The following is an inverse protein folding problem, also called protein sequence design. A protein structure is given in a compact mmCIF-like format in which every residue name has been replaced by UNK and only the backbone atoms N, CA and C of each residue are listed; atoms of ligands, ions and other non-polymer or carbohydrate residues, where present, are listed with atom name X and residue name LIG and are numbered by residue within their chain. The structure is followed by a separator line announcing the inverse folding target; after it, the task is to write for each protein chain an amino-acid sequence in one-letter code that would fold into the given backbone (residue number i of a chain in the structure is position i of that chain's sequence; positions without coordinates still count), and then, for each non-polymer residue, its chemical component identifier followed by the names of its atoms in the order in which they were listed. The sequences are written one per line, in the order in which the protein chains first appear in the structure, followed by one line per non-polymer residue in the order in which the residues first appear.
data_IF_816738014561
#
_entry.id   IF_816738014561
#
_cell.length_a   1.000
_cell.length_b   1.000
_cell.length_c   1.000
_cell.angle_alpha   90.00
_cell.angle_beta   90.00
_cell.angle_gamma   90.00
#
_symmetry.space_group_name_H-M   'P 1'
#
loop_
_entity.id
_entity.type
_entity.pdbx_description
1 polymer ?
#
# COMPACT_ATOMS: atom_id res chain seq x y z
N UNK A 1 -10.60 9.09 -29.35
CA UNK A 1 -9.68 8.52 -28.45
C UNK A 1 -10.51 9.01 -27.25
N UNK A 2 -11.14 8.18 -26.57
CA UNK A 2 -11.87 8.37 -25.15
C UNK A 2 -10.85 9.22 -24.24
N UNK A 3 -11.24 10.98 -24.01
CA UNK A 3 -10.21 11.04 -22.52
C UNK A 3 -10.03 10.29 -21.51
N UNK A 4 -8.70 10.50 -21.03
CA UNK A 4 -8.46 9.79 -19.99
C UNK A 4 -8.84 10.04 -18.73
N UNK A 5 -9.34 10.06 -17.76
CA UNK A 5 -9.65 10.49 -16.41
C UNK A 5 -8.81 9.97 -15.61
N UNK A 6 -8.20 11.10 -14.69
CA UNK A 6 -7.49 10.60 -13.44
C UNK A 6 -7.57 10.91 -12.31
N UNK A 7 -7.53 9.96 -11.20
CA UNK A 7 -8.30 10.13 -9.75
C UNK A 7 -7.25 9.69 -9.04
N UNK A 8 -6.93 11.16 -8.45
CA UNK A 8 -6.36 11.04 -6.83
C UNK A 8 -6.60 11.68 -5.36
N UNK A 9 -6.09 10.50 -4.72
CA UNK A 9 -6.58 10.76 -3.27
C UNK A 9 -6.08 12.29 -3.22
N UNK A 10 -7.05 13.44 -2.53
CA UNK A 10 -6.82 14.43 -2.13
C UNK A 10 -5.28 15.03 -1.77
N UNK A 11 -4.77 13.92 -1.00
CA UNK A 11 -3.76 13.84 -0.34
C UNK A 11 -2.03 13.70 -1.28
N UNK A 12 -2.51 13.24 -2.18
CA UNK A 12 -1.42 12.70 -3.08
C UNK A 12 -0.64 13.54 -3.57
N UNK A 13 -0.57 14.54 -4.20
CA UNK A 13 0.22 15.90 -4.66
C UNK A 13 0.67 16.24 -3.72
N UNK A 14 0.81 16.44 -1.94
CA UNK A 14 1.19 16.74 -1.37
C UNK A 14 1.71 15.61 -0.79
N UNK A 15 2.30 14.85 -1.26
CA UNK A 15 3.33 13.64 -0.91
C UNK A 15 4.69 13.81 -1.18
N UNK A 16 5.38 13.89 -0.10
CA UNK A 16 6.95 14.31 -0.32
C UNK A 16 7.79 13.17 0.79
N UNK A 17 9.12 12.64 -0.05
CA UNK A 17 9.71 11.82 0.64
C UNK A 17 10.07 12.54 2.02
N UNK A 18 10.04 11.98 3.18
CA UNK A 18 10.85 12.43 4.54
C UNK A 18 12.37 12.32 4.76
N UNK A 19 13.34 11.75 3.32
CA UNK A 19 14.26 11.57 3.29
C UNK A 19 14.71 10.74 4.94
N UNK A 20 15.72 11.13 5.45
CA UNK A 20 16.35 10.78 6.56
C UNK A 20 15.85 10.55 8.11
N UNK A 21 14.19 11.79 7.85
CA UNK A 21 13.18 11.63 8.92
C UNK A 21 12.69 9.94 8.81
N UNK A 22 12.92 9.73 7.72
CA UNK A 22 11.50 8.13 7.77
C UNK A 22 12.64 7.33 8.85
N UNK A 23 11.74 6.57 9.57
CA UNK A 23 11.83 5.68 10.42
C UNK A 23 12.28 4.21 9.50
N UNK A 24 11.58 3.77 8.54
CA UNK A 24 12.19 2.88 7.90
C UNK A 24 12.66 3.24 6.24
N UNK A 25 13.44 2.44 5.52
CA UNK A 25 14.32 2.70 4.50
C UNK A 25 13.21 1.93 3.79
N UNK A 26 13.09 2.52 1.96
CA UNK A 26 12.13 1.69 1.09
C UNK A 26 13.30 1.23 0.69
N UNK A 27 14.93 1.57 0.34
CA UNK A 27 15.59 1.22 -0.12
C UNK A 27 16.53 -0.09 0.68
N UNK A 28 15.82 -1.11 0.11
CA UNK A 28 15.97 -2.62 1.13
C UNK A 28 15.32 -3.94 0.62
N UNK A 29 15.66 -5.05 0.44
CA UNK A 29 15.09 -6.17 0.54
C UNK A 29 14.30 -6.15 -1.34
N UNK A 30 14.22 -5.77 -2.05
CA UNK A 30 13.46 -5.77 -3.19
C UNK A 30 15.11 -5.71 -4.17
N UNK A 31 14.94 -6.45 -5.28
CA UNK A 31 15.58 -5.51 -6.70
C UNK A 31 15.43 -4.49 -6.94
N UNK A 32 16.17 -3.61 -7.42
CA UNK A 32 15.43 -2.51 -7.90
C UNK A 32 16.43 -1.81 -9.04
N UNK A 33 15.03 -2.08 -10.24
CA UNK A 33 15.54 -2.11 -11.75
C UNK A 33 15.73 -0.82 -11.73
N UNK A 34 16.27 -0.55 -13.29
CA UNK A 34 17.22 0.96 -13.52
C UNK A 34 17.10 1.04 -15.33
N UNK A 35 15.80 1.78 -15.23
CA UNK A 35 15.70 2.34 -16.50
C UNK A 35 16.59 2.51 -17.60
N UNK A 36 16.65 2.04 -18.56
CA UNK A 36 17.88 1.72 -19.96
C UNK A 36 18.41 3.62 -19.93
N UNK A 37 17.55 4.48 -20.17
CA UNK A 37 18.20 5.48 -19.76
C UNK A 37 18.91 6.32 -18.51
N UNK A 38 18.22 6.15 -17.27
CA UNK A 38 19.09 6.40 -16.28
C UNK A 38 20.30 5.19 -16.05
N UNK A 39 20.29 4.41 -16.32
CA UNK A 39 21.60 3.08 -16.61
C UNK A 39 22.58 4.15 -17.27
N UNK A 40 22.43 4.55 -18.67
CA UNK A 40 23.22 5.32 -19.69
C UNK A 40 23.84 6.42 -18.73
N UNK A 41 22.82 7.45 -18.23
CA UNK A 41 23.25 8.60 -17.22
C UNK A 41 24.36 7.59 -16.78
N UNK A 42 23.82 7.30 -15.92
CA UNK A 42 25.18 6.42 -14.54
C UNK A 42 26.18 5.75 -15.65
N UNK A 43 26.54 5.07 -16.56
CA UNK A 43 27.54 4.49 -17.38
C UNK A 43 28.85 5.77 -17.54
N UNK A 44 27.60 7.10 -18.33
CA UNK A 44 28.54 8.08 -18.54
C UNK A 44 29.11 8.88 -17.18
N UNK A 45 28.72 9.00 -16.46
CA UNK A 45 29.03 9.58 -15.22
C UNK A 45 30.48 9.84 -14.89
N UNK A 46 30.95 11.19 -14.93
CA UNK A 46 32.46 10.89 -14.81
C UNK A 46 32.92 11.20 -13.39
N UNK A 47 32.02 11.29 -12.29
CA UNK A 47 32.16 11.41 -10.95
C UNK A 47 32.88 9.61 -10.19
N UNK A 48 33.28 10.13 -8.89
CA UNK A 48 33.21 9.13 -8.07
C UNK A 48 32.08 8.30 -7.56
N UNK A 49 30.76 9.26 -7.32
CA UNK A 49 29.50 8.03 -7.61
C UNK A 49 29.02 7.19 -8.79
N UNK A 50 29.71 7.68 -9.91
CA UNK A 50 29.27 7.16 -11.42
C UNK A 50 30.21 6.18 -11.47
N UNK A 51 31.79 6.18 -10.47
CA UNK A 51 32.33 4.83 -10.56
C UNK A 51 31.29 4.30 -10.22
N UNK A 52 30.89 4.48 -8.43
CA UNK A 52 29.97 3.25 -7.72
C UNK A 52 29.01 2.63 -7.99
N UNK A 53 28.47 3.59 -8.64
CA UNK A 53 27.28 2.97 -9.59
C UNK A 53 27.44 1.89 -10.60
N UNK A 54 28.57 1.62 -11.51
CA UNK A 54 28.99 0.83 -12.34
C UNK A 54 29.75 -0.25 -11.30
N UNK A 55 29.46 0.20 -10.57
CA UNK A 55 30.30 -1.13 -9.41
C UNK A 55 29.34 -2.08 -8.98
N UNK A 56 28.27 -1.28 -8.21
CA UNK A 56 26.60 -1.71 -7.60
C UNK A 56 25.74 -1.94 -8.81
N UNK A 57 25.64 -1.75 -10.13
CA UNK A 57 24.84 -2.13 -10.86
C UNK A 57 24.80 -3.60 -11.41
N UNK A 58 24.23 -4.11 -11.42
CA UNK A 58 24.24 -5.73 -12.43
C UNK A 58 23.54 -5.71 -13.15
N UNK A 59 23.94 -5.79 -14.44
CA UNK A 59 23.48 -5.99 -15.83
C UNK A 59 23.10 -7.84 -16.00
N UNK A 60 22.44 -8.07 -16.26
CA UNK A 60 22.30 -9.26 -17.15
C UNK A 60 21.05 -9.25 -18.59
N UNK A 61 20.06 -10.42 -18.60
CA UNK A 61 19.26 -10.62 -19.87
C UNK A 61 17.96 -9.74 -18.92
N UNK A 62 17.37 -9.60 -17.77
CA UNK A 62 16.24 -8.99 -16.95
C UNK A 62 16.84 -7.33 -17.75
N UNK A 63 18.07 -6.79 -17.54
CA UNK A 63 18.34 -5.21 -17.89
C UNK A 63 19.00 -4.67 -16.86
N UNK A 64 19.40 -3.28 -16.07
CA UNK A 64 20.39 -2.95 -15.36
C UNK A 64 19.38 -2.89 -13.75
N UNK A 65 20.02 -3.03 -12.86
CA UNK A 65 19.28 -3.65 -11.95
C UNK A 65 19.77 -3.14 -10.69
N UNK A 66 19.79 -2.96 -9.36
CA UNK A 66 20.74 -2.96 -8.21
C UNK A 66 19.85 -4.31 -7.41
N UNK A 67 20.88 -5.34 -6.43
CA UNK A 67 20.92 -6.50 -6.03
C UNK A 67 20.90 -6.30 -4.40
N UNK A 68 20.48 -6.93 -3.48
CA UNK A 68 20.93 -6.70 -2.10
C UNK A 68 20.93 -7.99 -1.49
N UNK A 69 21.70 -8.44 -1.07
CA UNK A 69 22.07 -9.90 -0.39
C UNK A 69 21.46 -9.41 1.33
N UNK A 70 21.74 -10.82 1.87
CA UNK A 70 21.51 -11.26 3.33
C UNK A 70 22.66 -10.29 3.91
N UNK A 71 23.89 -10.16 3.10
CA UNK A 71 25.45 -9.41 3.94
C UNK A 71 25.10 -8.33 3.68
N UNK A 72 24.17 -7.60 2.45
CA UNK A 72 23.58 -6.27 2.46
C UNK A 72 22.65 -5.69 2.19
N UNK A 73 21.40 -5.77 2.84
CA UNK A 73 20.35 -6.03 2.72
C UNK A 73 19.44 -4.46 2.11
N UNK A 74 20.28 -3.45 2.12
CA UNK A 74 19.85 -1.94 1.68
C UNK A 74 20.40 -1.75 0.55
N UNK A 75 20.58 -0.87 -0.43
CA UNK A 75 20.96 0.11 -1.44
C UNK A 75 22.32 0.27 -0.98
N UNK A 76 23.34 0.28 -1.77
CA UNK A 76 24.88 0.40 -1.31
C UNK A 76 24.86 1.98 -1.34
N UNK A 77 24.44 2.67 -2.00
CA UNK A 77 23.68 4.37 -2.21
C UNK A 77 22.89 4.64 -0.83
N UNK A 78 22.71 4.04 -0.22
CA UNK A 78 21.99 4.71 0.83
C UNK A 78 23.43 5.20 2.19
N UNK A 79 23.61 6.15 2.83
CA UNK A 79 24.17 6.35 3.92
C UNK A 79 23.59 5.94 5.06
N UNK A 80 24.39 6.03 6.26
CA UNK A 80 24.84 5.40 7.64
C UNK A 80 23.43 6.56 7.96
N UNK A 81 23.42 7.82 7.45
CA UNK A 81 22.46 8.97 7.93
C UNK A 81 21.12 8.81 7.43
N UNK A 82 20.47 7.58 6.51
CA UNK A 82 19.38 7.87 5.89
C UNK A 82 19.54 8.22 4.55
N UNK A 83 20.37 8.92 3.84
CA UNK A 83 20.26 9.90 2.86
C UNK A 83 20.90 8.95 1.90
N UNK A 84 20.28 9.19 -0.02
CA UNK A 84 20.49 8.72 -0.74
C UNK A 84 21.73 9.25 -1.49
N UNK A 85 22.66 8.65 -2.04
CA UNK A 85 23.88 9.65 -2.26
C UNK A 85 23.47 10.01 -4.16
N UNK A 86 22.72 9.30 -4.63
CA UNK A 86 21.92 10.05 -6.31
C UNK A 86 21.04 11.14 -5.60
N UNK A 87 20.40 11.30 -4.64
CA UNK A 87 19.72 12.39 -4.63
C UNK A 87 20.50 13.88 -3.84
N UNK A 88 21.35 12.99 -3.12
CA UNK A 88 22.42 14.67 -2.71
C UNK A 88 23.39 14.76 -3.93
N UNK A 89 23.98 14.16 -4.38
CA UNK A 89 24.94 14.21 -5.98
C UNK A 89 24.40 15.13 -6.98
N UNK A 90 23.00 14.66 -7.54
CA UNK A 90 22.06 14.86 -8.60
C UNK A 90 21.05 15.04 -8.64
N UNK A 91 20.34 15.33 -7.41
CA UNK A 91 18.99 15.92 -7.11
C UNK A 91 18.07 14.54 -7.35
N UNK A 92 16.93 14.73 -7.09
CA UNK A 92 16.07 13.74 -7.49
C UNK A 92 15.44 13.49 -9.07
N UNK A 93 16.16 14.05 -9.90
CA UNK A 93 15.95 13.60 -11.40
C UNK A 93 16.72 12.96 -11.77
N UNK A 94 17.68 12.58 -10.56
CA UNK A 94 19.11 11.63 -10.51
C UNK A 94 18.51 10.14 -10.52
N UNK A 95 17.35 10.16 -9.90
CA UNK A 95 16.82 8.47 -9.57
C UNK A 95 16.01 8.31 -10.91
N UNK A 96 16.27 6.59 -11.03
CA UNK A 96 15.71 5.89 -11.79
C UNK A 96 14.68 5.40 -11.85
N UNK A 97 13.31 5.19 -12.77
CA UNK A 97 12.04 5.54 -12.73
C UNK A 97 11.24 5.13 -11.38
N UNK A 98 12.05 3.72 -11.29
CA UNK A 98 11.56 2.66 -10.13
C UNK A 98 11.57 3.15 -9.11
N UNK A 99 12.93 4.37 -8.36
CA UNK A 99 13.15 4.83 -7.49
C UNK A 99 11.86 6.09 -6.98
N UNK A 100 12.23 6.98 -8.36
CA UNK A 100 11.59 8.66 -8.06
C UNK A 100 10.15 7.82 -8.43
N UNK A 101 9.14 7.03 -9.04
CA UNK A 101 8.32 6.72 -8.28
C UNK A 101 7.65 6.10 -7.42
N UNK A 102 8.44 5.16 -6.71
CA UNK A 102 8.51 4.59 -5.28
C UNK A 102 7.71 5.95 -4.27
N UNK A 103 6.40 5.85 -3.57
CA UNK A 103 5.57 4.45 -3.15
C UNK A 103 4.69 4.59 -4.24
N UNK A 104 4.55 5.78 -5.58
CA UNK A 104 3.17 5.99 -6.08
C UNK A 104 3.21 4.68 -7.00
N UNK A 105 1.73 4.68 -6.98
CA UNK A 105 1.06 3.58 -8.51
C UNK A 105 0.25 4.43 -9.41
N UNK A 106 -0.05 3.69 -10.09
CA UNK A 106 -0.59 4.18 -11.24
C UNK A 106 -1.38 2.72 -11.31
N UNK A 107 -2.95 2.78 -11.72
CA UNK A 107 -3.68 1.55 -12.21
C UNK A 107 -4.44 2.07 -13.56
N UNK A 108 -4.87 1.04 -14.63
CA UNK A 108 -4.91 1.83 -15.87
C UNK A 108 -6.67 0.89 -16.05
N UNK A 109 -7.63 1.57 -16.22
CA UNK A 109 -8.86 0.52 -15.88
C UNK A 109 -9.72 1.16 -16.86
N UNK A 110 -9.97 0.29 -18.61
CA UNK A 110 -10.50 1.40 -19.45
C UNK A 110 -10.14 2.78 -19.41
N UNK A 111 -11.02 3.78 -19.19
CA UNK A 111 -10.63 5.35 -19.65
C UNK A 111 -10.26 5.79 -18.27
N UNK A 112 -9.73 5.29 -17.36
CA UNK A 112 -9.43 5.69 -16.26
C UNK A 112 -8.11 5.22 -15.30
N UNK A 113 -7.24 6.05 -15.09
CA UNK A 113 -5.76 6.48 -14.31
C UNK A 113 -6.41 6.00 -12.97
N UNK A 114 -6.33 5.06 -12.32
CA UNK A 114 -6.70 5.18 -10.45
C UNK A 114 -4.90 5.30 -9.89
N UNK A 115 -4.32 6.75 -9.35
CA UNK A 115 -3.26 7.26 -8.67
C UNK A 115 -3.16 7.14 -7.50
N UNK A 116 -2.19 6.29 -6.90
CA UNK A 116 -1.89 6.65 -5.22
C UNK A 116 -0.69 6.84 -4.83
N UNK A 117 -0.80 6.49 -3.58
CA UNK A 117 1.02 6.14 -2.79
C UNK A 117 0.82 4.66 -1.94
N UNK A 118 1.70 3.77 -2.18
CA UNK A 118 1.43 2.65 -1.46
C UNK A 118 1.68 3.13 0.23
N UNK A 119 1.14 2.03 0.71
CA UNK A 119 1.23 2.11 2.12
C UNK A 119 2.04 1.65 3.10
N UNK A 120 3.12 0.97 2.52
CA UNK A 120 4.42 0.43 2.74
C UNK A 120 5.66 1.47 3.28
N UNK A 121 5.15 2.87 2.74
CA UNK A 121 5.89 4.43 3.10
C UNK A 121 4.73 4.93 4.18
N UNK A 122 5.79 4.87 5.78
CA UNK A 122 5.14 5.50 6.57
C UNK A 122 4.59 6.91 6.19
N UNK A 123 5.18 8.34 5.05
CA UNK A 123 4.67 9.19 5.18
C UNK A 123 3.58 9.07 4.33
N UNK A 124 3.24 7.90 3.50
CA UNK A 124 1.73 7.85 2.72
C UNK A 124 0.61 7.51 3.70
N UNK A 125 1.11 6.82 4.82
CA UNK A 125 0.10 6.36 5.96
C UNK A 125 -0.30 7.90 6.54
N UNK A 126 0.98 7.67 6.94
CA UNK A 126 0.93 9.85 7.68
C UNK A 126 -0.29 10.67 6.89
N UNK A 127 0.23 10.25 5.73
CA UNK A 127 -0.84 11.36 4.55
C UNK A 127 -2.48 11.31 4.93
N UNK A 128 -2.54 9.91 4.73
CA UNK A 128 -4.01 9.11 5.04
C UNK A 128 -4.46 9.12 5.86
N UNK A 129 -3.84 9.10 6.82
CA UNK A 129 -3.82 9.34 8.25
C UNK A 129 -4.78 10.86 8.91
N UNK A 130 -4.10 11.83 8.36
CA UNK A 130 -4.20 13.36 8.51
C UNK A 130 -5.30 13.93 7.31
N UNK A 131 -5.74 13.52 6.67
CA UNK A 131 -7.03 13.69 5.65
C UNK A 131 -7.85 13.64 6.67
N UNK A 132 -8.82 14.58 5.98
CA UNK A 132 -10.22 15.29 7.29
C UNK A 132 -11.53 14.20 6.24
N UNK A 133 -12.08 14.41 7.90
CA UNK A 133 -13.75 13.52 7.62
C UNK A 133 -12.63 12.01 7.72
N UNK A 134 -14.18 11.25 7.75
CA UNK A 134 -13.88 10.03 7.69
C UNK A 134 -14.69 8.87 6.40
N UNK A 135 -14.03 9.73 5.16
CA UNK A 135 -14.09 9.20 4.12
C UNK A 135 -12.73 9.63 2.99
N UNK A 136 -12.41 9.07 2.49
CA UNK A 136 -11.36 9.21 1.67
C UNK A 136 -12.11 10.28 0.63
N UNK A 137 -11.24 11.30 -0.15
CA UNK A 137 -12.09 12.09 -0.84
C UNK A 137 -10.61 12.24 -2.31
N UNK A 138 -11.49 11.62 -3.42
CA UNK A 138 -10.29 11.81 -4.46
C UNK A 138 -10.57 13.75 -5.44
N UNK A 139 -9.60 13.36 -6.76
CA UNK A 139 -9.72 14.84 -7.26
C UNK A 139 -9.46 13.89 -8.51
N UNK A 140 -10.57 14.70 -9.52
CA UNK A 140 -10.02 14.20 -10.55
C UNK A 140 -9.59 15.28 -11.21
N UNK A 141 -8.48 14.77 -12.37
CA UNK A 141 -8.01 15.60 -14.04
C UNK A 141 -8.32 14.99 -14.52
N UNK A 142 -9.00 16.01 -15.55
CA UNK A 142 -9.43 15.10 -16.66
C UNK A 142 -9.10 16.53 -18.14
N UNK A 143 -8.81 15.74 -19.57
CA UNK A 143 -7.97 16.30 -20.50
C UNK A 143 -9.52 17.54 -21.10
N UNK A 144 -10.47 17.03 -20.88
CA UNK A 144 -11.58 17.92 -21.82
C UNK A 144 -12.09 18.73 -20.89
N UNK A 145 -11.86 19.06 -19.49
CA UNK A 145 -12.40 19.75 -18.38
C UNK A 145 -13.82 19.46 -17.94
N UNK A 146 -14.34 18.30 -18.48
CA UNK A 146 -15.63 17.76 -17.64
C UNK A 146 -15.69 17.93 -16.02
N UNK A 147 -15.17 17.49 -15.40
CA UNK A 147 -14.62 17.75 -13.94
C UNK A 147 -14.44 19.10 -13.49
N UNK A 148 -15.21 19.60 -12.19
CA UNK A 148 -14.47 21.02 -12.12
C UNK A 148 -13.57 20.79 -11.02
N UNK A 149 -12.38 21.45 -10.47
CA UNK A 149 -11.10 21.66 -9.84
C UNK A 149 -11.42 21.45 -7.98
N UNK A 150 -13.23 21.53 -7.91
CA UNK A 150 -13.94 21.89 -6.68
C UNK A 150 -14.10 20.25 -6.50
N UNK A 151 -14.06 19.48 -7.46
CA UNK A 151 -15.04 18.07 -7.30
C UNK A 151 -14.58 17.21 -6.32
N UNK A 152 -14.61 16.49 -5.38
CA UNK A 152 -14.44 15.96 -4.58
C UNK A 152 -15.22 14.42 -4.15
N UNK A 153 -15.05 13.66 -5.42
CA UNK A 153 -16.08 12.48 -5.31
C UNK A 153 -15.35 11.83 -4.40
N UNK A 154 -16.31 10.68 -3.90
CA UNK A 154 -16.04 9.44 -2.89
C UNK A 154 -15.51 7.90 -3.58
N UNK A 155 -15.61 7.29 -2.64
CA UNK A 155 -15.54 5.30 -3.63
C UNK A 155 -16.56 5.34 -4.29
N UNK A 156 -17.82 5.84 -3.73
CA UNK A 156 -18.41 4.82 -4.59
C UNK A 156 -19.06 5.62 -5.85
N UNK A 157 -18.61 6.79 -5.90
CA UNK A 157 -18.55 7.82 -7.33
C UNK A 157 -17.31 7.53 -8.51
N UNK A 158 -16.09 6.61 -7.80
CA UNK A 158 -15.33 5.49 -8.66
C UNK A 158 -16.03 4.52 -9.19
N UNK A 159 -16.51 3.62 -8.67
CA UNK A 159 -17.26 2.53 -8.91
C UNK A 159 -18.64 3.33 -9.98
N UNK A 160 -19.39 4.09 -9.67
CA UNK A 160 -20.48 4.81 -10.91
C UNK A 160 -19.73 5.09 -11.65
N UNK A 161 -18.09 5.61 -11.96
CA UNK A 161 -17.45 6.09 -13.48
C UNK A 161 -17.21 4.68 -13.73
N UNK A 162 -17.22 3.23 -13.30
CA UNK A 162 -16.75 2.14 -13.69
C UNK A 162 -18.01 1.31 -14.25
N UNK A 163 -19.07 2.24 -14.26
CA UNK A 163 -20.40 2.00 -14.65
C UNK A 163 -20.89 0.18 -14.12
N UNK A 164 -20.42 0.57 -12.35
CA UNK A 164 -20.34 -0.93 -11.40
C UNK A 164 -21.76 0.38 -10.46
N UNK A 165 -22.78 -0.31 -10.29
CA UNK A 165 -23.89 -0.14 -9.83
C UNK A 165 -23.87 -0.77 -8.17
N UNK A 166 -23.13 -0.17 -7.32
CA UNK A 166 -22.71 -1.02 -5.82
C UNK A 166 -24.06 -0.41 -5.40
N UNK A 167 -24.08 -1.31 -4.15
CA UNK A 167 -24.40 -0.47 -3.00
C UNK A 167 -24.00 0.21 -1.87
N UNK A 168 -24.00 1.61 -1.73
CA UNK A 168 -22.89 2.24 -0.93
C UNK A 168 -22.85 1.99 0.41
N UNK A 169 -23.39 0.74 0.93
CA UNK A 169 -22.73 0.30 2.02
C UNK A 169 -21.64 -0.78 1.90
N UNK A 170 -21.39 -1.05 0.68
CA UNK A 170 -19.71 -1.96 0.65
C UNK A 170 -18.83 -0.60 0.27
N UNK A 171 -18.93 0.84 0.91
CA UNK A 171 -17.87 1.61 0.58
C UNK A 171 -17.87 2.00 2.12
N UNK A 172 -18.22 1.31 3.18
CA UNK A 172 -18.32 1.36 4.29
C UNK A 172 -17.75 0.69 5.41
N UNK A 173 -16.83 0.77 6.36
CA UNK A 173 -16.55 -0.25 6.93
C UNK A 173 -17.62 -0.67 8.48
N UNK A 174 -18.03 -1.34 8.61
CA UNK A 174 -18.39 -2.05 9.73
C UNK A 174 -18.03 -3.51 10.27
N UNK A 175 -16.98 -3.00 11.76
CA UNK A 175 -16.63 -3.98 12.26
C UNK A 175 -17.38 -4.64 13.65
N UNK A 176 -18.21 -5.57 13.19
CA UNK A 176 -19.01 -6.41 13.97
C UNK A 176 -18.44 -7.82 14.58
N UNK A 177 -17.74 -8.60 13.50
CA UNK A 177 -17.87 -10.08 12.98
C UNK A 177 -17.17 -10.77 14.50
N UNK A 178 -17.38 -12.36 14.88
CA UNK A 178 -17.01 -12.64 15.79
C UNK A 178 -15.68 -13.17 16.38
N UNK A 179 -15.41 -13.32 17.09
CA UNK A 179 -14.05 -13.61 17.66
C UNK A 179 -13.38 -14.76 16.48
N UNK A 180 -14.14 -16.23 16.50
CA UNK A 180 -14.08 -16.99 15.71
C UNK A 180 -13.76 -17.06 14.21
N UNK A 181 -14.49 -15.29 13.77
CA UNK A 181 -13.95 -15.31 12.54
C UNK A 181 -12.57 -14.33 12.28
N UNK A 182 -12.47 -13.51 13.53
CA UNK A 182 -10.61 -13.05 13.63
C UNK A 182 -9.80 -14.25 13.88
N UNK A 183 -10.09 -15.49 14.40
CA UNK A 183 -9.32 -16.19 14.41
C UNK A 183 -9.08 -17.08 13.34
N UNK A 184 -9.87 -17.21 12.22
CA UNK A 184 -9.60 -17.48 11.13
C UNK A 184 -9.42 -16.78 10.13
N UNK A 185 -9.17 -15.32 10.35
CA UNK A 185 -8.35 -14.79 9.65
C UNK A 185 -7.26 -14.62 9.69
N UNK A 186 -6.41 -14.84 11.59
CA UNK A 186 -5.26 -15.13 11.48
C UNK A 186 -4.52 -16.16 11.14
N UNK A 187 -5.44 -17.43 10.96
CA UNK A 187 -4.85 -18.66 10.43
C UNK A 187 -4.89 -18.51 8.94
N UNK A 188 -5.29 -17.88 8.34
CA UNK A 188 -5.46 -17.31 6.49
C UNK A 188 -4.11 -16.50 6.47
N UNK A 189 -4.13 -15.27 7.30
CA UNK A 189 -2.67 -14.89 7.14
C UNK A 189 -1.47 -15.37 7.54
N UNK A 190 -1.13 -16.42 8.91
CA UNK A 190 -0.76 -17.66 9.17
C UNK A 190 -0.12 -18.44 7.69
N UNK A 191 -1.07 -18.46 6.61
CA UNK A 191 -0.37 -19.12 5.28
C UNK A 191 0.09 -18.75 4.12
N UNK A 192 0.51 -16.54 4.20
CA UNK A 192 1.17 -16.35 3.41
C UNK A 192 2.52 -16.71 3.49
N UNK A 193 3.24 -15.93 2.14
CA UNK A 193 4.35 -15.77 3.22
C UNK A 193 5.38 -15.15 3.67
N UNK A 194 6.22 -15.36 4.73
CA UNK A 194 6.33 -13.91 5.49
C UNK A 194 7.39 -13.45 5.42
N UNK A 195 7.50 -12.33 5.76
CA UNK A 195 8.66 -11.19 4.97
C UNK A 195 10.13 -11.16 5.96
N UNK A 196 9.42 -11.75 7.48
CA UNK A 196 10.24 -11.77 8.48
C UNK A 196 10.26 -12.55 9.98
N UNK A 197 10.44 -13.33 10.76
CA UNK A 197 10.44 -13.27 12.22
C UNK A 197 9.30 -12.88 12.73
N UNK A 198 9.60 -11.26 12.56
CA UNK A 198 8.63 -10.52 13.46
C UNK A 198 7.07 -10.69 13.06
N UNK A 199 6.90 -10.71 11.50
CA UNK A 199 5.57 -11.05 11.26
C UNK A 199 4.66 -12.38 11.69
N UNK A 200 5.79 -13.33 11.97
CA UNK A 200 4.82 -14.68 12.20
C UNK A 200 5.05 -14.83 13.64
N UNK A 201 5.77 -14.03 14.52
CA UNK A 201 5.19 -13.63 15.77
C UNK A 201 4.25 -12.63 16.80
N UNK A 202 4.42 -11.68 15.79
CA UNK A 202 2.65 -10.72 15.37
C UNK A 202 1.62 -11.85 15.40
N UNK A 203 1.51 -12.82 14.39
CA UNK A 203 0.36 -13.51 14.35
C UNK A 203 0.44 -14.18 15.40
N UNK A 204 1.15 -14.76 16.01
CA UNK A 204 1.29 -15.59 17.36
C UNK A 204 0.53 -15.44 18.78
N UNK A 205 1.15 -13.84 18.21
CA UNK A 205 0.57 -12.68 19.62
C UNK A 205 -1.06 -13.05 19.66
N UNK A 206 -1.47 -12.39 18.14
CA UNK A 206 -2.74 -12.04 17.82
C UNK A 206 -3.33 -13.37 18.35
N UNK A 207 -3.16 -14.63 17.98
CA UNK A 207 -3.57 -15.58 17.77
C UNK A 207 -3.98 -16.21 19.34
N UNK A 208 -3.01 -15.97 20.15
CA UNK A 208 -3.19 -16.18 21.64
C UNK A 208 -4.02 -15.12 22.15
N UNK A 209 -3.60 -13.93 21.82
CA UNK A 209 -4.90 -12.68 22.48
C UNK A 209 -6.52 -13.24 22.08
N UNK A 210 -6.11 -13.76 20.70
CA UNK A 210 -8.44 -14.21 20.24
C UNK A 210 -8.36 -15.54 20.98
N UNK A 211 -7.53 -15.98 21.35
CA UNK A 211 -7.42 -17.89 21.95
C UNK A 211 -8.56 -17.11 23.47
N UNK A 212 -8.09 -16.26 23.96
CA UNK A 212 -8.22 -15.87 25.04
C UNK A 212 -9.24 -14.69 25.45
N UNK A 213 -9.97 -14.17 24.29
CA UNK A 213 -11.20 -12.99 24.51
C UNK A 213 -12.27 -13.70 25.24
N UNK A 214 -12.68 -12.60 26.28
CA UNK A 214 -13.87 -12.91 26.97
C UNK A 214 -15.20 -12.48 26.10
N UNK A 215 -14.94 -11.95 25.25
CA UNK A 215 -16.25 -11.27 24.06
C UNK A 215 -16.37 -11.98 23.17
N UNK A 216 -17.66 -11.39 22.59
CA UNK A 216 -18.00 -12.14 21.54
C UNK A 216 -17.58 -12.07 20.33
N UNK A 217 -17.32 -10.30 20.02
CA UNK A 217 -17.76 -9.54 18.44
C UNK A 217 -16.30 -8.91 18.85
N UNK A 218 -16.11 -8.08 17.84
CA UNK A 218 -14.86 -6.73 17.28
C UNK A 218 -15.41 -5.61 17.77
N UNK A 219 -16.60 -5.69 17.98
CA UNK A 219 -17.32 -4.40 18.45
C UNK A 219 -16.59 -4.33 19.91
N UNK A 220 -16.86 -5.22 20.98
CA UNK A 220 -16.76 -5.25 22.13
C UNK A 220 -15.64 -5.71 22.84
N UNK A 221 -14.89 -5.73 21.36
CA UNK A 221 -13.00 -6.26 21.19
C UNK A 221 -12.48 -5.05 21.59
N UNK A 222 -12.32 -4.27 20.22
CA UNK A 222 -11.50 -2.70 19.83
C UNK A 222 -11.77 -1.59 20.72
N UNK A 223 -13.43 -1.83 21.26
CA UNK A 223 -13.81 -0.97 22.17
C UNK A 223 -13.28 0.80 21.87
N UNK A 224 -13.50 0.57 20.12
CA UNK A 224 -12.48 2.11 19.12
C UNK A 224 -13.50 3.35 19.41
N UNK A 225 -13.45 4.48 19.81
CA UNK A 225 -13.58 5.52 19.32
C UNK A 225 -14.49 6.09 17.83
N UNK A 226 -15.51 6.69 17.95
CA UNK A 226 -15.95 7.74 16.96
C UNK A 226 -14.51 7.77 16.19
N UNK A 227 -13.17 8.35 16.74
CA UNK A 227 -12.09 8.70 15.62
C UNK A 227 -11.46 7.75 15.16
N UNK A 228 -11.03 6.43 16.13
CA UNK A 228 -11.21 5.37 15.79
C UNK A 228 -11.95 4.73 14.30
N UNK A 229 -12.78 4.78 14.11
CA UNK A 229 -14.33 4.26 13.61
C UNK A 229 -13.70 5.44 11.75
N UNK A 230 -13.56 6.31 12.42
CA UNK A 230 -13.42 7.46 11.00
C UNK A 230 -12.07 7.13 10.28
N UNK A 231 -11.04 6.89 11.07
CA UNK A 231 -9.89 6.33 10.73
C UNK A 231 -9.82 5.26 10.31
N UNK A 232 -10.75 4.07 10.94
CA UNK A 232 -10.41 2.74 10.40
C UNK A 232 -11.36 2.80 8.63
N UNK A 233 -12.11 3.78 8.43
CA UNK A 233 -12.91 3.55 7.30
C UNK A 233 -12.35 4.08 6.02
N UNK A 234 -11.00 5.67 6.72
CA UNK A 234 -10.59 5.82 5.39
C UNK A 234 -9.57 4.51 4.93
N UNK A 235 -8.87 3.94 5.64
CA UNK A 235 -8.00 2.72 5.56
C UNK A 235 -8.65 1.78 4.95
N UNK A 236 -9.87 1.22 5.32
CA UNK A 236 -10.65 0.65 4.26
C UNK A 236 -10.78 0.64 3.00
N UNK A 237 -11.43 2.38 2.96
CA UNK A 237 -11.82 2.42 1.52
C UNK A 237 -10.38 2.65 0.34
N UNK A 238 -9.64 3.54 1.33
CA UNK A 238 -7.78 3.18 0.58
C UNK A 238 -7.09 1.72 -0.04
N UNK A 239 -7.68 0.92 0.69
CA UNK A 239 -7.33 -0.05 0.40
C UNK A 239 -7.95 -0.91 -0.63
N UNK A 240 -9.17 -0.80 -0.45
CA UNK A 240 -10.66 -1.48 -1.82
C UNK A 240 -10.27 -0.28 -2.80
N UNK A 241 -9.88 1.28 -2.61
CA UNK A 241 -9.74 1.77 -3.76
C UNK A 241 -8.21 1.18 -4.49
N UNK A 242 -7.50 1.11 -3.74
CA UNK A 242 -5.86 0.65 -4.53
C UNK A 242 -6.41 -0.80 -5.28
N UNK A 243 -7.18 -1.77 -4.87
CA UNK A 243 -7.41 -3.09 -5.49
C UNK A 243 -8.32 -3.13 -6.57
N UNK A 244 -9.00 -1.75 -7.51
CA UNK A 244 -10.30 -1.60 -8.11
C UNK A 244 -9.52 -2.48 -9.44
N UNK A 245 -7.96 -2.57 -9.65
CA UNK A 245 -7.75 -3.04 -10.63
C UNK A 245 -8.39 -4.90 -11.07
N UNK A 246 -8.03 -5.05 -9.71
CA UNK A 246 -8.26 -6.70 -9.67
C UNK A 246 -9.73 -7.30 -10.03
N UNK A 247 -10.42 -6.24 -10.37
CA UNK A 247 -11.81 -6.64 -11.00
C UNK A 247 -11.45 -7.44 -12.03
N UNK A 248 -10.41 -7.06 -12.97
CA UNK A 248 -9.96 -7.50 -14.11
C UNK A 248 -10.40 -9.38 -13.77
N UNK A 249 -9.84 -10.01 -12.80
CA UNK A 249 -9.73 -11.02 -12.36
C UNK A 249 -10.62 -11.67 -10.97
N UNK A 250 -11.39 -11.01 -10.56
CA UNK A 250 -11.99 -11.22 -9.19
C UNK A 250 -12.88 -10.58 -8.63
N UNK A 251 -14.41 -11.12 -8.18
CA UNK A 251 -15.42 -10.70 -7.65
C UNK A 251 -15.05 -9.23 -7.33
N UNK A 252 -15.90 -8.16 -7.19
CA UNK A 252 -16.15 -7.31 -6.46
C UNK A 252 -16.66 -7.56 -5.26
N UNK A 253 -16.79 -9.06 -4.82
CA UNK A 253 -16.84 -9.37 -2.83
C UNK A 253 -15.68 -9.57 -2.69
N UNK A 254 -14.92 -10.31 -3.36
CA UNK A 254 -13.41 -10.43 -2.87
C UNK A 254 -12.65 -9.65 -2.65
N UNK A 255 -12.31 -8.34 -3.71
CA UNK A 255 -12.14 -6.75 -3.13
C UNK A 255 -12.86 -6.63 -2.04
N UNK A 256 -13.78 -6.38 -1.93
CA UNK A 256 -14.32 -5.76 -0.67
C UNK A 256 -13.98 -6.76 0.45
N UNK A 257 -14.00 -8.14 0.56
CA UNK A 257 -13.88 -9.02 1.59
C UNK A 257 -12.30 -8.53 1.84
N UNK A 258 -11.21 -8.46 0.85
CA UNK A 258 -9.40 -8.08 1.03
C UNK A 258 -9.40 -6.62 2.10
N UNK A 259 -10.23 -5.87 0.94
CA UNK A 259 -10.12 -4.56 1.77
C UNK A 259 -10.88 -4.58 3.07
N UNK A 260 -11.94 -5.69 3.70
CA UNK A 260 -12.24 -5.10 5.00
C UNK A 260 -11.41 -6.34 5.71
N UNK A 261 -11.09 -7.52 5.92
CA UNK A 261 -10.13 -8.44 6.42
C UNK A 261 -8.46 -7.84 6.49
N UNK A 262 -7.88 -7.32 6.06
CA UNK A 262 -6.87 -6.17 5.94
C UNK A 262 -7.20 -5.10 6.79
N UNK A 263 -8.17 -4.59 7.12
CA UNK A 263 -8.59 -3.44 8.22
C UNK A 263 -8.82 -3.89 9.75
N UNK A 264 -9.47 -5.26 9.39
CA UNK A 264 -10.17 -6.15 10.47
C UNK A 264 -8.48 -6.33 11.33
N UNK A 265 -7.68 -6.84 10.53
CA UNK A 265 -5.98 -7.32 11.03
C UNK A 265 -5.52 -6.18 10.90
N UNK A 266 -5.05 -4.86 10.70
CA UNK A 266 -4.70 -3.36 11.16
C UNK A 266 -5.11 -3.14 12.34
N UNK A 267 -6.68 -3.67 12.68
CA UNK A 267 -7.69 -2.65 13.58
C UNK A 267 -7.32 -4.26 14.89
N UNK A 268 -6.98 -5.06 15.02
CA UNK A 268 -6.67 -5.77 15.60
C UNK A 268 -5.10 -6.14 16.13
N UNK A 269 -4.31 -5.64 15.34
CA UNK A 269 -3.15 -5.52 15.86
C UNK A 269 -2.57 -4.02 16.82
N UNK A 270 -3.28 -3.21 15.75
CA UNK A 270 -3.12 -1.37 16.72
C UNK A 270 -3.98 -1.37 17.71
N UNK A 271 -4.50 -2.48 18.26
CA UNK A 271 -5.22 -2.55 19.69
C UNK A 271 -4.12 -3.30 20.33
N UNK A 272 -3.56 -4.46 19.98
CA UNK A 272 -2.86 -5.34 20.71
C UNK A 272 -1.10 -4.73 20.93
N UNK A 273 -0.77 -4.51 19.73
CA UNK A 273 0.50 -3.95 19.36
C UNK A 273 1.18 -2.54 19.85
N UNK A 274 -0.48 -1.70 19.85
CA UNK A 274 -0.12 -0.35 19.37
C UNK A 274 0.45 0.26 18.20
N UNK A 275 0.73 1.89 18.09
CA UNK A 275 1.47 2.32 16.57
C UNK A 275 0.79 2.05 15.52
N UNK A 276 -0.87 2.27 15.79
CA UNK A 276 -1.49 2.33 13.88
C UNK A 276 -0.90 2.85 13.12
N UNK A 277 0.14 3.93 13.20
CA UNK A 277 0.77 4.28 11.25
C UNK A 277 1.70 2.49 11.18
N UNK A 278 2.16 1.90 12.06
CA UNK A 278 3.10 1.15 11.83
C UNK A 278 2.34 -0.37 11.40
N UNK A 279 1.41 -0.30 12.36
CA UNK A 279 0.43 -1.66 11.92
C UNK A 279 -0.13 -1.45 10.29
N UNK A 280 -0.42 -0.51 9.59
CA UNK A 280 -0.57 0.10 8.07
C UNK A 280 0.49 -0.41 7.49
N UNK A 281 1.09 0.11 7.78
CA UNK A 281 2.46 0.21 7.06
C UNK A 281 3.26 -1.38 7.34
N UNK A 282 3.29 -1.65 7.78
CA UNK A 282 3.87 -2.95 8.38
C UNK A 282 2.88 -4.42 7.31
N UNK A 283 1.71 -4.46 7.58
CA UNK A 283 0.45 -5.04 6.74
C UNK A 283 0.83 -4.70 5.62
N UNK A 284 1.10 -3.47 5.05
CA UNK A 284 1.57 -3.28 3.58
C UNK A 284 2.80 -3.76 2.98
N UNK A 285 3.52 -3.70 3.67
CA UNK A 285 4.87 -4.54 3.25
C UNK A 285 4.55 -6.12 3.36
N UNK A 286 4.06 -6.72 3.97
CA UNK A 286 3.43 -7.74 4.34
C UNK A 286 2.85 -8.24 3.05
N UNK A 287 1.54 -7.81 2.89
CA UNK A 287 1.06 -8.56 2.00
C UNK A 287 0.52 -7.73 1.24
N UNK A 288 0.23 -6.13 1.28
CA UNK A 288 -0.11 -5.95 0.01
C UNK A 288 0.67 -5.39 -1.17
N UNK A 289 2.12 -5.59 -1.20
CA UNK A 289 3.83 -4.98 -1.67
C UNK A 289 3.99 -6.41 -2.25
N UNK A 290 3.50 -7.84 -1.88
CA UNK A 290 3.82 -9.33 -2.62
C UNK A 290 2.63 -9.73 -2.53
N UNK A 291 3.15 -9.56 -4.34
CA UNK A 291 2.06 -10.21 -5.43
C UNK A 291 1.68 -11.65 -5.30
N UNK A 292 2.18 -12.36 -4.75
CA UNK A 292 1.98 -13.69 -4.26
C UNK A 292 1.22 -14.11 -3.10
N UNK A 293 0.81 -12.95 -1.84
CA UNK A 293 0.13 -13.09 -1.20
C UNK A 293 -0.95 -12.34 -1.59
N UNK A 294 -0.74 -11.24 -2.23
CA UNK A 294 -2.27 -10.78 -2.75
C UNK A 294 -3.10 -11.84 -3.73
N UNK A 295 -2.55 -12.35 -4.24
CA UNK A 295 -3.35 -13.43 -5.38
C UNK A 295 -3.55 -14.58 -4.42
N UNK A 296 -3.04 -14.88 -3.49
CA UNK A 296 -3.18 -16.01 -2.47
C UNK A 296 -4.38 -16.24 -1.51
N UNK A 297 -4.78 -14.60 -1.07
CA UNK A 297 -6.01 -14.17 -0.40
C UNK A 297 -7.08 -13.57 -1.44
N UNK A 298 -6.59 -13.61 -2.38
CA UNK A 298 -7.94 -13.41 -3.97
C UNK A 298 -8.90 -14.18 -3.73
N UNK A 299 -7.58 -15.13 -4.10
CA UNK A 299 -8.14 -16.89 -4.14
C UNK A 299 -8.71 -17.33 -3.15
N UNK A 300 -8.53 -16.68 -1.90
CA UNK A 300 -8.91 -17.66 -1.07
C UNK A 300 -10.34 -16.93 -0.63
N UNK A 301 -10.61 -15.82 -0.87
CA UNK A 301 -11.73 -14.85 -0.65
C UNK A 301 -12.92 -14.93 -1.80
N UNK A 302 -12.62 -15.96 -3.16
CA UNK A 302 -12.99 -15.53 -4.20
C UNK A 302 -13.81 -17.20 -4.33
N UNK A 303 -13.01 -18.27 -3.38
CA UNK A 303 -13.68 -19.61 -3.07
C UNK A 303 -14.51 -19.56 -1.84
N UNK A 304 -14.13 -18.83 -0.85
CA UNK A 304 -14.99 -18.43 -0.09
C UNK A 304 -16.39 -17.85 -0.04
N UNK A 305 -17.45 -17.84 -0.26
CA UNK A 305 -18.87 -17.70 0.00
C UNK A 305 -19.88 -16.86 0.99
N UNK A 306 -18.59 -16.23 1.69
CA UNK A 306 -18.72 -15.49 2.82
C UNK A 306 -19.65 -14.39 2.40
N UNK A 307 -20.71 -14.47 2.88
CA UNK A 307 -21.82 -12.68 2.70
C UNK A 307 -21.23 -12.07 3.97
N UNK A 308 -20.45 -11.07 3.04
CA UNK A 308 -19.76 -10.16 4.29
C UNK A 308 -21.03 -9.42 4.49
#
# INVERSE_FOLDING_TARGET
MSAMISLYPTFYHTFQCKANNCRHTCCQKWTIDIDEDTAAKYNALPTQLGKDLRNFITIDDEGAHFIFSDEQPTCPLLQEDGLCRVVLELGEEGLCETCHMHPRFYKYIEDLELCGVGLSCEESVEKLLSSKGDQVQFTIEDDEGEFGADERPLLENIFELLALDIDPELCQLELNQSISYCQGLIDLYAKTEPIDIEWTQQLGHLKATLANATVNNTTDLLQTTNRDKDIFNKVYQYILYRQIDMLAEYSLNALVQYAFDATLFISLAARELGNLPEQIRRWSEQIEYDEDNVGFLFDAYEKSNYDI
#
